data_IF_860928162875
#
_entry.id   IF_860928162875
#
_cell.length_a   1.000
_cell.length_b   1.000
_cell.length_c   1.000
_cell.angle_alpha   90.00
_cell.angle_beta   90.00
_cell.angle_gamma   90.00
#
_symmetry.space_group_name_H-M   'P 1'
#
loop_
_entity.id
_entity.type
_entity.pdbx_description
1 polymer ?
#
# COMPACT_ATOMS: atom_id res chain seq x y z
N UNK A 1 -11.88 -6.97 -12.09
CA UNK A 1 -11.74 -6.44 -11.05
C UNK A 1 -12.86 -6.94 -9.79
N UNK A 2 -13.87 -7.50 -10.25
CA UNK A 2 -15.19 -7.98 -9.47
C UNK A 2 -14.40 -9.01 -8.73
N UNK A 3 -13.97 -9.72 -8.79
CA UNK A 3 -13.13 -11.22 -8.20
C UNK A 3 -12.44 -10.53 -7.10
N UNK A 4 -11.48 -9.48 -7.37
CA UNK A 4 -10.33 -8.70 -6.92
C UNK A 4 -11.05 -8.39 -5.04
N UNK A 5 -12.41 -7.20 -5.88
CA UNK A 5 -13.47 -7.15 -4.83
C UNK A 5 -14.16 -7.48 -4.10
N UNK A 6 -14.35 -9.21 -4.48
CA UNK A 6 -15.34 -9.82 -3.70
C UNK A 6 -13.97 -10.69 -2.57
N UNK A 7 -12.73 -10.91 -2.90
CA UNK A 7 -11.91 -11.45 -2.14
C UNK A 7 -11.70 -10.86 -0.92
N UNK A 8 -11.58 -9.21 -1.36
CA UNK A 8 -11.36 -8.22 0.46
C UNK A 8 -12.61 -8.58 0.88
N UNK A 9 -14.26 -8.55 -0.10
CA UNK A 9 -15.44 -8.36 1.09
C UNK A 9 -14.94 -9.85 1.92
N UNK A 10 -15.02 -10.61 1.26
CA UNK A 10 -15.40 -11.80 2.06
C UNK A 10 -14.14 -12.22 3.46
N UNK A 11 -13.03 -11.58 2.96
CA UNK A 11 -12.11 -11.45 4.04
C UNK A 11 -12.76 -10.48 5.08
N UNK A 12 -13.08 -9.49 4.73
CA UNK A 12 -13.18 -8.78 5.44
C UNK A 12 -14.69 -8.92 6.84
N UNK A 13 -15.53 -9.41 5.85
CA UNK A 13 -16.95 -10.38 6.30
C UNK A 13 -16.50 -11.59 7.29
N UNK A 14 -15.47 -12.10 6.94
CA UNK A 14 -14.65 -13.31 7.92
C UNK A 14 -13.95 -12.65 9.28
N UNK A 15 -12.99 -11.65 9.23
CA UNK A 15 -12.75 -10.93 9.89
C UNK A 15 -13.64 -10.39 10.99
N UNK A 16 -14.63 -9.30 10.44
CA UNK A 16 -15.78 -8.73 11.53
C UNK A 16 -16.54 -9.99 11.88
N UNK A 17 -16.90 -11.07 11.57
CA UNK A 17 -17.29 -12.52 11.70
C UNK A 17 -16.92 -13.12 13.28
N UNK A 18 -14.85 -13.57 12.57
CA UNK A 18 -14.33 -13.66 14.11
C UNK A 18 -14.28 -12.44 15.01
N UNK A 19 -14.19 -11.68 15.09
CA UNK A 19 -13.65 -9.93 15.55
C UNK A 19 -15.00 -10.34 16.57
N UNK A 20 -16.34 -10.85 16.32
CA UNK A 20 -17.55 -10.63 17.59
C UNK A 20 -17.63 -12.15 18.44
N UNK A 21 -16.86 -13.50 17.71
CA UNK A 21 -17.09 -14.71 17.75
C UNK A 21 -15.79 -14.79 18.93
N UNK A 22 -14.94 -13.78 18.76
CA UNK A 22 -13.70 -13.64 19.92
C UNK A 22 -13.77 -12.90 20.87
N UNK A 23 -14.82 -11.75 20.86
CA UNK A 23 -15.20 -10.58 21.44
C UNK A 23 -15.80 -11.68 22.47
N UNK A 24 -17.36 -12.29 21.85
CA UNK A 24 -17.99 -13.02 22.92
C UNK A 24 -17.37 -14.25 23.64
N UNK A 25 -16.56 -14.74 23.11
CA UNK A 25 -15.57 -16.11 23.86
C UNK A 25 -14.46 -15.78 24.67
N UNK A 26 -13.78 -14.66 23.94
CA UNK A 26 -11.89 -14.98 24.77
C UNK A 26 -12.65 -13.18 25.83
N UNK A 27 -13.11 -12.43 25.63
CA UNK A 27 -13.26 -10.84 26.21
C UNK A 27 -12.34 -10.33 26.24
N UNK A 28 -11.33 -10.29 25.77
CA UNK A 28 -9.68 -9.43 25.22
C UNK A 28 -9.92 -8.51 24.67
N UNK A 29 -9.89 -7.15 25.31
CA UNK A 29 -10.16 -6.22 24.05
C UNK A 29 -8.52 -5.68 22.46
N UNK A 30 -7.30 -6.36 23.30
CA UNK A 30 -6.61 -6.25 21.85
C UNK A 30 -6.84 -6.95 21.20
N UNK A 31 -7.17 -7.90 20.71
CA UNK A 31 -7.32 -8.82 19.81
C UNK A 31 -8.81 -8.94 18.97
N UNK A 32 -9.88 -8.29 19.94
CA UNK A 32 -11.00 -7.49 19.57
C UNK A 32 -10.90 -6.43 18.40
N UNK A 33 -10.09 -5.48 19.21
CA UNK A 33 -9.43 -4.08 18.00
C UNK A 33 -8.27 -4.21 17.19
N UNK A 34 -7.36 -5.69 17.10
CA UNK A 34 -6.55 -6.23 15.86
C UNK A 34 -7.96 -6.89 14.81
N UNK A 35 -8.69 -7.71 15.27
CA UNK A 35 -9.14 -8.30 14.56
C UNK A 35 -10.59 -6.91 13.59
N UNK A 36 -11.04 -6.35 14.53
CA UNK A 36 -12.00 -5.61 13.82
C UNK A 36 -11.02 -4.49 13.10
N UNK A 37 -10.03 -3.65 12.82
CA UNK A 37 -9.46 -2.79 12.09
C UNK A 37 -8.57 -3.98 10.69
N UNK A 38 -8.15 -4.86 11.03
CA UNK A 38 -7.94 -6.03 10.25
C UNK A 38 -9.53 -6.32 9.20
N UNK A 39 -10.35 -5.95 9.76
CA UNK A 39 -11.31 -5.76 9.01
C UNK A 39 -12.11 -4.84 8.01
N UNK A 40 -11.57 -3.55 8.97
CA UNK A 40 -12.02 -2.68 8.41
C UNK A 40 -10.87 -1.90 7.34
N UNK A 41 -9.81 -2.18 7.71
CA UNK A 41 -8.64 -2.60 6.14
C UNK A 41 -9.00 -3.18 5.12
N UNK A 42 -9.54 -4.52 5.33
CA UNK A 42 -10.22 -5.66 4.04
C UNK A 42 -10.94 -4.41 3.48
N UNK A 43 -12.09 -3.99 4.75
CA UNK A 43 -13.50 -2.61 3.93
C UNK A 43 -13.16 -1.95 3.25
N UNK A 44 -12.11 -1.16 3.04
CA UNK A 44 -11.45 -0.07 2.91
C UNK A 44 -10.90 -0.52 1.21
N UNK A 45 -10.11 -1.65 1.71
CA UNK A 45 -9.37 -1.71 -0.02
C UNK A 45 -10.91 -2.67 -0.86
N UNK A 46 -11.86 -3.70 -0.47
CA UNK A 46 -12.64 -4.07 -1.16
C UNK A 46 -13.25 -3.05 -1.72
N UNK A 47 -14.01 -2.40 -1.08
CA UNK A 47 -14.93 -1.01 -1.50
C UNK A 47 -14.55 0.03 -2.60
N UNK A 48 -13.02 0.18 -1.91
CA UNK A 48 -12.79 0.73 -3.41
C UNK A 48 -12.22 -0.08 -4.60
N UNK A 49 -12.46 -1.57 -4.70
CA UNK A 49 -12.21 -1.91 -6.21
C UNK A 49 -13.89 -2.46 -6.53
N UNK A 50 -14.49 -2.90 -5.33
CA UNK A 50 -16.02 -2.57 -5.98
C UNK A 50 -16.14 -1.44 -6.58
N UNK A 51 -16.10 0.10 -5.96
CA UNK A 51 -16.68 0.67 -6.58
C UNK A 51 -15.75 1.00 -8.08
N UNK A 52 -14.26 0.87 -8.32
CA UNK A 52 -13.75 0.42 -9.75
C UNK A 52 -14.17 -0.40 -10.62
N UNK A 53 -14.38 -1.24 -10.39
CA UNK A 53 -15.37 -2.49 -10.70
C UNK A 53 -17.05 -2.37 -11.43
N UNK A 54 -17.19 -0.79 -10.88
CA UNK A 54 -18.33 -0.34 -11.21
C UNK A 54 -18.27 0.28 -12.40
N UNK A 55 -17.65 0.99 -12.50
CA UNK A 55 -17.30 2.16 -13.42
C UNK A 55 -15.91 1.71 -14.58
N UNK A 56 -15.39 0.39 -14.56
CA UNK A 56 -14.50 0.59 -15.82
C UNK A 56 -15.06 -0.90 -16.21
N UNK A 57 -14.67 -1.11 -18.01
CA UNK A 57 -15.38 -2.09 -18.69
C UNK A 57 -13.89 -3.08 -18.00
N UNK A 58 -15.07 -4.32 -18.67
CA UNK A 58 -14.18 -5.15 -18.60
C UNK A 58 -12.80 -5.69 -19.56
N UNK A 59 -11.57 -5.61 -18.56
CA UNK A 59 -10.18 -5.78 -19.04
C UNK A 59 -9.82 -6.83 -19.33
N UNK A 60 -8.76 -7.32 -20.62
CA UNK A 60 -8.73 -8.61 -21.51
C UNK A 60 -8.06 -9.58 -19.73
N UNK A 61 -7.62 -9.18 -18.41
CA UNK A 61 -7.12 -9.73 -17.65
C UNK A 61 -8.34 -10.60 -17.23
N UNK A 62 -9.39 -9.91 -17.07
CA UNK A 62 -10.93 -10.84 -16.84
C UNK A 62 -11.33 -11.27 -17.58
N UNK A 63 -11.27 -11.64 -18.70
CA UNK A 63 -11.68 -12.38 -19.73
C UNK A 63 -11.22 -13.87 -20.33
N UNK A 64 -11.96 -14.74 -20.08
CA UNK A 64 -11.57 -16.40 -20.52
C UNK A 64 -10.84 -16.35 -21.91
N UNK A 65 -11.52 -15.61 -22.81
CA UNK A 65 -11.17 -15.70 -24.04
C UNK A 65 -10.27 -14.69 -24.42
N UNK A 66 -9.99 -13.80 -23.87
CA UNK A 66 -8.92 -12.89 -24.66
C UNK A 66 -7.86 -13.43 -25.19
N UNK A 67 -7.09 -12.75 -26.09
CA UNK A 67 -5.92 -13.07 -26.68
C UNK A 67 -5.03 -12.28 -26.53
N UNK A 68 -3.60 -12.73 -26.51
CA UNK A 68 -2.68 -11.94 -26.79
C UNK A 68 -2.26 -10.16 -26.96
N UNK A 69 -3.08 -10.52 -27.82
CA UNK A 69 -3.01 -8.90 -29.03
C UNK A 69 -3.92 -7.88 -28.67
N UNK A 70 -4.48 -8.53 -27.50
CA UNK A 70 -5.96 -7.55 -26.74
C UNK A 70 -5.60 -6.60 -25.36
N UNK A 71 -3.78 -7.17 -25.13
CA UNK A 71 -2.66 -6.40 -24.54
C UNK A 71 -1.62 -5.67 -24.98
N UNK A 72 -1.67 -5.32 -26.01
CA UNK A 72 -0.70 -5.12 -26.82
C UNK A 72 -0.48 -3.26 -27.18
N UNK A 73 -1.14 -3.15 -26.52
CA UNK A 73 -0.74 -1.09 -25.89
C UNK A 73 0.65 -1.03 -25.09
N UNK A 74 0.53 0.62 -24.74
CA UNK A 74 2.05 1.12 -23.55
C UNK A 74 0.95 0.27 -22.57
N UNK A 75 2.10 -0.20 -21.50
CA UNK A 75 1.46 -0.41 -20.11
C UNK A 75 1.26 0.97 -19.54
N UNK A 76 2.54 1.79 -20.07
CA UNK A 76 2.51 2.76 -19.34
C UNK A 76 4.74 2.94 -18.49
N UNK A 77 4.99 4.36 -18.01
CA UNK A 77 6.14 4.55 -17.43
C UNK A 77 6.32 3.79 -16.32
N UNK A 78 7.77 2.98 -16.43
CA UNK A 78 8.32 2.50 -15.52
C UNK A 78 9.49 2.80 -15.28
N UNK A 79 10.28 3.33 -13.94
CA UNK A 79 11.50 3.62 -13.53
C UNK A 79 12.75 2.71 -13.65
N UNK A 80 13.89 3.33 -15.58
CA UNK A 80 14.74 2.03 -15.53
C UNK A 80 15.49 1.81 -14.22
N UNK A 81 15.95 2.75 -13.08
CA UNK A 81 16.97 2.34 -12.61
C UNK A 81 16.26 3.53 -11.29
N UNK A 82 16.62 3.59 -10.26
CA UNK A 82 16.48 4.68 -8.90
C UNK A 82 17.08 4.07 -7.69
N UNK A 83 18.34 4.99 -7.41
CA UNK A 83 18.91 4.66 -6.03
C UNK A 83 18.00 5.08 -4.52
N UNK A 84 17.32 6.07 -5.07
CA UNK A 84 16.25 6.95 -3.80
C UNK A 84 15.31 6.11 -3.21
N UNK A 85 15.08 4.43 -3.43
CA UNK A 85 14.41 3.94 -2.57
C UNK A 85 15.58 2.86 -1.23
N UNK A 86 16.12 2.89 -1.83
CA UNK A 86 17.53 2.39 -1.45
C UNK A 86 18.59 3.38 -0.24
N UNK A 87 18.52 4.59 -0.52
CA UNK A 87 18.64 5.95 0.08
C UNK A 87 17.60 6.11 1.23
N UNK A 88 16.06 6.27 1.20
CA UNK A 88 14.54 6.02 1.63
C UNK A 88 15.03 4.59 3.06
N UNK A 89 15.33 3.62 2.23
CA UNK A 89 15.41 2.40 3.29
C UNK A 89 16.78 2.76 4.62
N UNK A 90 17.82 3.03 4.29
CA UNK A 90 19.03 3.51 5.12
C UNK A 90 18.53 4.55 5.84
N UNK A 91 17.43 5.65 5.49
CA UNK A 91 17.08 6.67 6.39
C UNK A 91 16.13 6.15 7.37
N UNK A 92 15.14 5.14 7.02
CA UNK A 92 14.28 4.71 8.05
C UNK A 92 15.11 3.74 8.80
N UNK A 93 15.79 2.93 8.18
CA UNK A 93 16.93 2.18 8.95
C UNK A 93 17.46 3.19 10.19
N UNK A 94 18.35 4.16 10.05
CA UNK A 94 18.77 5.08 11.14
C UNK A 94 17.47 5.66 11.81
N UNK A 95 16.29 6.14 11.54
CA UNK A 95 14.92 6.34 12.19
C UNK A 95 14.66 4.97 13.07
N UNK A 96 14.56 4.00 13.24
CA UNK A 96 15.03 2.62 13.39
C UNK A 96 15.79 2.57 14.60
N UNK A 97 17.03 3.22 14.36
CA UNK A 97 17.97 2.80 15.27
C UNK A 97 17.99 4.18 16.35
N UNK A 98 17.53 5.21 15.92
CA UNK A 98 17.42 6.46 16.55
C UNK A 98 16.29 6.19 18.16
N UNK A 99 15.48 5.33 17.66
CA UNK A 99 14.03 4.90 18.10
C UNK A 99 14.64 3.94 19.08
N UNK A 100 15.26 3.05 18.76
CA UNK A 100 15.73 1.90 19.50
C UNK A 100 16.64 1.77 20.90
N UNK A 101 17.92 3.21 20.42
CA UNK A 101 18.48 3.89 21.70
C UNK A 101 18.18 5.05 21.97
N UNK A 102 16.57 5.56 21.94
CA UNK A 102 16.18 6.63 22.40
C UNK A 102 17.20 7.81 22.05
N UNK A 103 17.82 8.53 20.92
CA UNK A 103 18.57 9.40 20.70
C UNK A 103 17.80 10.27 20.07
N UNK A 104 17.11 11.29 20.72
CA UNK A 104 16.03 12.21 20.33
C UNK A 104 16.60 12.95 19.15
N UNK A 105 17.90 13.67 19.23
CA UNK A 105 18.92 14.29 17.94
C UNK A 105 19.39 13.72 16.99
N UNK A 106 19.30 12.03 17.05
CA UNK A 106 19.15 11.54 15.73
C UNK A 106 18.21 11.20 15.20
N UNK A 107 17.09 11.13 15.83
CA UNK A 107 15.60 11.03 15.35
C UNK A 107 14.82 12.29 14.41
N UNK A 108 15.43 13.42 14.64
CA UNK A 108 15.10 14.68 14.25
C UNK A 108 16.45 14.44 12.56
N UNK A 109 17.12 13.69 12.68
CA UNK A 109 17.82 13.96 11.52
C UNK A 109 17.56 12.82 10.80
N UNK A 110 16.70 11.99 11.37
CA UNK A 110 16.56 10.98 10.90
C UNK A 110 15.14 11.01 9.67
N UNK A 111 14.21 12.24 10.11
CA UNK A 111 13.04 12.53 9.84
C UNK A 111 13.65 13.19 8.66
N UNK A 112 14.59 14.25 8.99
CA UNK A 112 14.73 15.24 7.71
C UNK A 112 15.30 14.48 6.49
N UNK A 113 16.35 13.50 6.93
CA UNK A 113 16.93 12.75 5.94
C UNK A 113 15.59 11.70 4.78
N UNK A 114 14.47 11.21 5.87
CA UNK A 114 13.19 10.65 5.27
C UNK A 114 12.91 11.31 4.36
N UNK A 115 12.38 12.80 4.77
CA UNK A 115 11.84 13.94 3.55
C UNK A 115 12.85 14.15 2.63
N UNK A 116 13.97 14.73 3.00
CA UNK A 116 14.77 14.68 1.41
C UNK A 116 14.85 13.42 0.58
N UNK A 117 14.58 12.21 0.81
CA UNK A 117 14.66 10.86 0.47
C UNK A 117 13.60 10.67 -0.37
N UNK A 118 12.32 10.80 0.22
CA UNK A 118 11.26 11.32 -0.78
C UNK A 118 11.08 12.21 -1.87
N UNK A 119 11.22 13.60 -0.90
CA UNK A 119 11.91 14.12 -1.73
C UNK A 119 12.20 14.27 -3.42
N UNK A 120 13.31 13.27 -2.95
CA UNK A 120 14.27 12.89 -4.34
C UNK A 120 13.60 11.85 -5.06
N UNK A 121 12.71 11.17 -4.34
CA UNK A 121 12.53 9.95 -5.15
C UNK A 121 10.80 10.47 -5.82
N UNK A 122 9.91 11.45 -5.08
CA UNK A 122 8.68 12.13 -5.57
C UNK A 122 9.62 12.62 -7.25
N UNK A 123 10.18 13.47 -6.70
CA UNK A 123 10.56 14.47 -8.18
C UNK A 123 11.37 13.75 -8.99
N UNK A 124 12.31 12.70 -9.09
CA UNK A 124 13.43 12.12 -9.74
C UNK A 124 12.66 12.43 -11.97
N UNK A 125 11.89 11.88 -11.55
CA UNK A 125 10.93 12.08 -13.06
C UNK A 125 10.56 13.62 -13.46
N UNK A 126 10.54 14.62 -12.92
CA UNK A 126 9.34 15.88 -12.92
C UNK A 126 10.95 16.85 -13.01
N UNK A 127 12.32 16.87 -13.47
CA UNK A 127 12.97 17.64 -13.29
C UNK A 127 13.44 18.08 -14.49
N UNK A 128 13.27 19.85 -14.77
CA UNK A 128 13.45 20.02 -15.83
C UNK A 128 15.07 20.13 -16.68
N UNK A 129 15.46 20.65 -17.90
CA UNK A 129 16.85 21.03 -18.01
C UNK A 129 17.49 22.17 -17.00
N UNK A 130 18.84 21.38 -17.06
CA UNK A 130 19.41 22.45 -16.30
C UNK A 130 19.46 23.73 -17.38
N UNK A 131 19.27 24.74 -16.58
CA UNK A 131 19.44 26.33 -17.62
C UNK A 131 20.43 27.23 -17.85
N UNK A 132 21.38 26.39 -18.13
CA UNK A 132 23.20 26.61 -18.63
C UNK A 132 23.63 25.62 -20.06
#
# INVERSE_FOLDING_TARGET
MKVEARIFEIVAGFCFLMAVFYGLWAREPVGIVGLTLTGGLCLIVGTYFRFVARRITERPEDNLHAEISDGAGELGFFSPGSYWPLGLAAAAGVGALALAFFQVWLLVVAVVLILFMVGGLVFEYHIGPNRD
#
